data_IF_744151245682
#
_entry.id   IF_744151245682
#
_cell.length_a   1.000
_cell.length_b   1.000
_cell.length_c   1.000
_cell.angle_alpha   90.00
_cell.angle_beta   90.00
_cell.angle_gamma   90.00
#
_symmetry.space_group_name_H-M   'P 1'
#
loop_
_entity.id
_entity.type
_entity.pdbx_description
1 polymer ?
#
# COMPACT_ATOMS: atom_id res chain seq x y z
N UNK A 1 -11.32 -1.13 -10.06
CA UNK A 1 -10.57 -0.21 -10.08
C UNK A 1 -9.32 0.26 -8.88
N UNK A 2 -8.92 1.09 -8.78
CA UNK A 2 -7.75 1.48 -7.60
C UNK A 2 -7.48 3.14 -7.83
N UNK A 3 -7.19 3.47 -6.51
CA UNK A 3 -7.45 4.71 -6.17
C UNK A 3 -6.43 4.91 -4.99
N UNK A 4 -5.36 6.18 -5.00
CA UNK A 4 -4.53 6.39 -3.85
C UNK A 4 -5.46 7.39 -2.65
N UNK A 5 -5.09 6.86 -2.11
CA UNK A 5 -5.78 7.85 -0.58
C UNK A 5 -4.33 9.09 -0.12
N UNK A 6 -4.94 10.15 -0.90
CA UNK A 6 -4.22 11.23 -0.55
C UNK A 6 -3.99 11.74 1.06
N UNK A 7 -5.25 11.43 0.97
CA UNK A 7 -5.11 12.11 2.90
C UNK A 7 -4.94 11.13 3.58
N UNK A 8 -4.21 9.78 3.01
CA UNK A 8 -3.08 8.84 3.67
C UNK A 8 -1.81 8.94 4.01
N UNK A 9 -1.27 10.07 3.00
CA UNK A 9 -0.18 10.06 1.96
C UNK A 9 0.67 10.69 3.58
N UNK A 10 2.13 10.06 4.42
CA UNK A 10 2.37 10.49 5.28
C UNK A 10 4.05 10.38 5.29
N UNK A 11 4.86 11.51 6.03
CA UNK A 11 6.51 10.87 6.20
C UNK A 11 6.83 9.99 6.62
N UNK A 12 7.50 9.10 6.65
CA UNK A 12 7.81 7.36 7.69
C UNK A 12 8.80 8.25 8.31
N UNK A 13 8.49 7.92 9.59
CA UNK A 13 9.63 8.39 10.63
C UNK A 13 10.97 7.90 10.35
N UNK A 14 10.62 6.51 10.05
CA UNK A 14 11.82 5.72 9.61
C UNK A 14 12.31 5.79 8.15
N UNK A 15 11.91 7.33 7.73
CA UNK A 15 12.54 7.86 6.24
C UNK A 15 11.88 7.13 4.84
N UNK A 16 11.26 8.14 3.90
CA UNK A 16 10.34 7.46 2.52
C UNK A 16 8.73 7.96 3.45
N UNK A 17 7.89 7.62 2.25
CA UNK A 17 6.43 8.07 2.12
C UNK A 17 5.69 6.58 2.69
N UNK A 18 4.68 6.69 3.50
CA UNK A 18 3.66 5.73 3.40
C UNK A 18 2.62 6.31 3.22
N UNK A 19 1.98 5.20 2.57
CA UNK A 19 0.31 5.68 2.57
C UNK A 19 -0.35 4.32 1.89
N UNK A 20 -1.65 4.69 1.58
CA UNK A 20 -2.95 3.76 1.04
C UNK A 20 -3.14 3.73 -0.03
N UNK A 21 -3.95 2.82 -0.73
CA UNK A 21 -4.10 2.72 -1.97
C UNK A 21 -5.42 1.89 -1.88
N UNK A 22 -6.73 1.89 -1.87
CA UNK A 22 -8.25 1.47 -2.23
C UNK A 22 -8.59 1.15 -3.11
N UNK A 23 -8.84 -0.09 -3.10
CA UNK A 23 -9.13 -1.10 -4.58
C UNK A 23 -10.72 -1.02 -4.51
N UNK A 24 -11.25 -0.97 -5.49
CA UNK A 24 -12.78 -0.77 -5.64
C UNK A 24 -13.80 0.29 -4.76
N UNK A 25 -13.30 1.32 -4.60
CA UNK A 25 -13.70 2.20 -3.74
C UNK A 25 -14.67 1.45 -2.48
N UNK A 26 -13.88 0.57 -1.77
CA UNK A 26 -14.11 0.08 -0.73
C UNK A 26 -12.70 0.28 0.18
N UNK A 27 -13.04 1.15 1.22
CA UNK A 27 -11.94 1.43 2.28
C UNK A 27 -11.75 0.06 3.07
N UNK A 28 -12.41 -0.67 3.06
CA UNK A 28 -12.06 -2.02 3.31
C UNK A 28 -10.55 -2.90 3.11
N UNK A 29 -10.85 -2.52 1.66
CA UNK A 29 -10.10 -3.42 0.75
C UNK A 29 -8.99 -2.26 0.37
N UNK A 30 -7.87 -2.12 1.38
CA UNK A 30 -7.10 -1.58 1.01
C UNK A 30 -5.28 -1.81 0.46
N UNK A 31 -4.49 -1.97 0.22
CA UNK A 31 -2.68 -2.19 0.22
C UNK A 31 -1.95 -0.85 1.07
N UNK A 32 -1.18 -1.30 1.56
CA UNK A 32 -0.07 -0.31 2.53
C UNK A 32 0.72 -0.49 1.62
N UNK A 33 1.23 0.74 1.20
CA UNK A 33 2.29 1.00 0.80
C UNK A 33 3.58 1.82 1.69
N UNK A 34 5.15 1.54 1.50
CA UNK A 34 5.92 2.00 2.05
C UNK A 34 7.19 2.55 0.81
N UNK A 35 7.31 4.01 0.38
CA UNK A 35 8.39 4.36 -0.38
C UNK A 35 9.65 4.66 0.34
N UNK A 36 10.30 3.77 0.27
CA UNK A 36 11.81 3.91 0.90
C UNK A 36 12.78 4.75 0.48
N UNK A 37 13.06 5.82 1.47
CA UNK A 37 14.06 6.88 0.63
C UNK A 37 15.54 6.59 1.59
N UNK A 38 16.27 6.43 0.37
CA UNK A 38 17.85 6.50 1.13
C UNK A 38 18.23 7.63 1.83
N UNK A 39 19.73 7.17 2.15
CA UNK A 39 20.39 8.49 2.82
C UNK A 39 20.72 9.61 2.09
N UNK A 40 20.97 9.15 0.73
CA UNK A 40 21.59 10.55 -0.43
C UNK A 40 20.02 10.55 -0.79
N UNK A 41 18.53 10.51 -0.37
CA UNK A 41 17.71 11.14 -0.41
C UNK A 41 16.64 10.26 -2.13
N UNK A 42 16.90 9.24 -2.21
CA UNK A 42 16.70 8.97 -3.27
C UNK A 42 15.67 7.70 -3.37
N UNK A 43 14.69 7.51 -3.86
CA UNK A 43 13.66 6.72 -3.23
C UNK A 43 14.09 5.17 -4.04
N UNK A 44 13.97 4.20 -2.80
CA UNK A 44 14.48 2.69 -3.72
C UNK A 44 12.78 2.34 -4.67
N UNK A 45 12.65 1.70 -5.47
CA UNK A 45 12.08 0.76 -5.87
C UNK A 45 11.84 -0.92 -5.47
N UNK A 46 12.94 -1.16 -4.29
CA UNK A 46 12.72 -2.10 -3.86
C UNK A 46 11.73 -2.46 -3.13
N UNK A 47 10.94 -3.15 -2.84
CA UNK A 47 9.54 -3.60 -1.85
C UNK A 47 8.77 -2.11 -1.48
N UNK A 48 8.00 -1.89 -2.53
CA UNK A 48 6.75 -0.97 -2.37
C UNK A 48 5.87 -1.30 -1.92
N UNK A 49 5.73 -2.69 -1.73
CA UNK A 49 4.14 -3.22 -0.84
C UNK A 49 4.42 -3.52 0.40
N UNK A 50 4.03 -2.98 1.62
CA UNK A 50 3.93 -3.40 3.12
C UNK A 50 3.10 -3.88 3.47
N UNK A 51 1.52 -4.38 2.63
CA UNK A 51 1.02 -5.39 3.71
C UNK A 51 -0.86 -4.97 2.99
N UNK A 52 -1.39 -5.38 2.79
CA UNK A 52 -3.05 -5.32 2.84
C UNK A 52 -3.88 -5.84 3.61
N UNK A 53 -5.25 -5.52 3.39
CA UNK A 53 -6.19 -5.44 4.75
C UNK A 53 -6.62 -7.00 4.56
N UNK A 54 -7.23 -7.81 5.65
CA UNK A 54 -7.27 -8.87 6.11
C UNK A 54 -8.77 -9.22 5.13
N UNK A 55 -9.33 -8.32 4.66
CA UNK A 55 -10.73 -8.38 3.79
C UNK A 55 -10.36 -8.79 2.05
N UNK A 56 -9.24 -7.74 1.74
CA UNK A 56 -8.91 -7.89 0.76
C UNK A 56 -7.93 -9.52 0.73
N UNK A 57 -7.02 -9.51 1.52
CA UNK A 57 -6.17 -11.13 1.08
C UNK A 57 -6.84 -11.87 0.76
N UNK A 58 -8.72 -12.23 2.18
CA UNK A 58 -9.43 -13.16 1.78
C UNK A 58 -9.95 -13.73 0.08
N UNK A 59 -10.73 -12.23 -0.19
CA UNK A 59 -10.70 -12.23 -1.22
C UNK A 59 -9.72 -12.67 -2.47
N UNK A 60 -8.79 -12.28 -2.47
CA UNK A 60 -7.58 -13.15 -3.35
C UNK A 60 -7.61 -14.26 -3.61
N UNK A 61 -7.67 -14.68 -2.28
CA UNK A 61 -7.24 -16.22 -1.93
C UNK A 61 -8.25 -17.01 -2.31
N UNK A 62 -9.56 -16.68 -2.31
CA UNK A 62 -11.03 -17.04 -3.02
C UNK A 62 -10.62 -17.17 -4.38
N UNK A 63 -10.52 -15.92 -4.95
CA UNK A 63 -10.45 -15.97 -6.67
C UNK A 63 -9.59 -16.83 -6.64
N UNK A 64 -8.40 -17.62 -6.21
CA UNK A 64 -7.60 -18.41 -7.11
C UNK A 64 -8.07 -19.86 -6.40
N UNK A 65 -9.08 -20.09 -6.19
CA UNK A 65 -9.80 -21.45 -6.08
C UNK A 65 -10.84 -21.84 -6.53
N UNK A 66 -11.61 -20.65 -7.70
CA UNK A 66 -12.63 -20.66 -8.52
C UNK A 66 -11.85 -20.73 -10.25
#
# INVERSE_FOLDING_TARGET
SYEIDYDSIEHNPMGGIDGTIVVNNDKELYIYFHLNKNSNGIFSSEYVIAGNSSKLGTNLRKERVE
#
